data_IF_473073494259
#
_entry.id   IF_473073494259
#
_cell.length_a   1.000
_cell.length_b   1.000
_cell.length_c   1.000
_cell.angle_alpha   90.00
_cell.angle_beta   90.00
_cell.angle_gamma   90.00
#
_symmetry.space_group_name_H-M   'P 1'
#
loop_
_entity.id
_entity.type
_entity.pdbx_description
1 polymer ?
#
# COMPACT_ATOMS: atom_id res chain seq x y z
N UNK A 1 3.14 13.43 -0.24
CA UNK A 1 3.53 12.21 -0.65
C UNK A 1 3.97 11.09 0.56
N UNK A 2 4.09 9.47 0.26
CA UNK A 2 4.24 8.61 0.60
C UNK A 2 5.19 7.92 0.39
N UNK A 3 5.99 6.98 1.29
CA UNK A 3 7.44 5.90 0.90
C UNK A 3 6.89 4.20 1.52
N UNK A 4 6.51 3.95 0.96
CA UNK A 4 6.46 1.72 1.44
C UNK A 4 7.52 1.96 1.43
N UNK A 5 7.93 0.30 2.24
CA UNK A 5 8.94 -0.17 2.13
C UNK A 5 8.25 -1.96 2.96
N UNK A 6 9.50 -2.38 2.66
CA UNK A 6 8.80 -4.04 3.03
C UNK A 6 10.03 -4.45 3.73
N UNK A 7 9.86 -4.75 5.11
CA UNK A 7 10.98 -5.13 6.08
C UNK A 7 10.62 -6.73 6.37
N UNK A 8 11.11 -7.52 6.21
CA UNK A 8 10.37 -8.91 7.36
C UNK A 8 9.52 -9.31 6.65
N UNK A 9 9.20 -8.80 5.48
CA UNK A 9 7.64 -9.01 4.88
C UNK A 9 6.45 -8.48 5.46
N UNK A 10 7.03 -7.59 6.16
CA UNK A 10 5.33 -6.00 6.91
C UNK A 10 5.68 -4.67 5.96
N UNK A 11 5.03 -4.29 5.83
CA UNK A 11 4.62 -3.07 5.14
C UNK A 11 4.97 -2.07 6.20
N UNK A 12 5.09 -0.67 5.65
CA UNK A 12 5.37 0.44 6.46
C UNK A 12 5.24 1.12 5.45
N UNK A 13 4.45 2.52 6.11
CA UNK A 13 4.10 3.60 5.28
C UNK A 13 4.81 4.53 5.87
N UNK A 14 5.69 5.75 4.98
CA UNK A 14 6.16 6.77 5.47
C UNK A 14 5.97 7.88 5.42
N UNK A 15 4.86 9.02 5.64
CA UNK A 15 4.38 10.37 5.00
C UNK A 15 5.59 11.29 5.23
N UNK A 16 5.16 12.37 4.20
CA UNK A 16 6.09 13.42 4.18
C UNK A 16 4.85 14.73 4.30
N UNK A 17 4.81 15.10 4.97
CA UNK A 17 4.20 16.57 5.69
C UNK A 17 4.50 17.64 4.66
N UNK A 18 2.96 18.62 4.72
CA UNK A 18 3.56 20.32 4.06
C UNK A 18 4.56 20.67 3.80
N UNK A 19 5.30 20.88 5.03
CA UNK A 19 6.34 21.63 5.89
C UNK A 19 7.69 20.86 5.17
N UNK A 20 7.61 19.42 4.94
CA UNK A 20 8.38 18.61 4.27
C UNK A 20 9.63 18.00 5.42
N UNK A 21 9.11 18.01 6.30
CA UNK A 21 9.39 17.15 7.05
C UNK A 21 8.59 15.59 7.06
N UNK A 22 9.62 14.38 7.83
CA UNK A 22 8.74 13.10 7.43
C UNK A 22 8.66 12.37 9.22
N UNK A 23 7.18 11.88 8.89
CA UNK A 23 6.54 11.25 10.18
C UNK A 23 7.11 10.43 11.11
N UNK A 24 8.25 9.60 10.00
CA UNK A 24 8.85 8.40 10.48
C UNK A 24 7.91 7.19 10.04
N UNK A 25 8.34 6.08 9.86
CA UNK A 25 8.08 4.78 9.38
C UNK A 25 7.05 4.39 10.54
N UNK A 26 6.05 3.82 9.97
CA UNK A 26 5.03 3.21 10.66
C UNK A 26 4.43 2.00 10.66
N UNK A 27 4.30 1.12 11.07
CA UNK A 27 4.17 -0.27 10.30
C UNK A 27 2.61 -0.32 9.92
N UNK A 28 2.04 -0.88 8.30
CA UNK A 28 0.64 -0.51 8.18
C UNK A 28 0.57 -1.85 8.01
N UNK A 29 1.01 -2.56 7.65
CA UNK A 29 0.59 -4.24 7.24
C UNK A 29 1.55 -5.20 8.32
N UNK A 30 1.08 -6.13 8.96
CA UNK A 30 1.93 -6.95 10.27
C UNK A 30 2.24 -8.25 9.49
N UNK A 31 1.63 -8.50 7.75
CA UNK A 31 1.80 -9.91 7.55
C UNK A 31 2.90 -10.56 7.59
N UNK A 32 4.41 -10.42 7.52
CA UNK A 32 5.06 -10.98 7.12
C UNK A 32 5.84 -12.13 6.40
N UNK A 33 5.00 -11.70 5.10
CA UNK A 33 5.37 -13.02 4.06
C UNK A 33 5.03 -11.76 2.72
N UNK A 34 5.15 -10.74 2.84
CA UNK A 34 4.98 -9.85 1.40
C UNK A 34 6.04 -9.63 0.69
N UNK A 35 6.19 -10.03 -0.64
CA UNK A 35 6.72 -10.12 -1.38
C UNK A 35 7.28 -8.97 -2.44
N UNK A 36 6.08 -8.41 -2.67
CA UNK A 36 5.94 -7.30 -3.72
C UNK A 36 5.17 -6.29 -3.77
N UNK A 37 5.37 -4.87 -4.04
CA UNK A 37 4.10 -4.01 -3.51
C UNK A 37 4.17 -3.04 -4.85
N UNK A 38 3.13 -2.71 -4.99
CA UNK A 38 2.75 -1.35 -5.88
C UNK A 38 1.73 -0.34 -5.10
N UNK A 39 1.52 1.19 -5.41
CA UNK A 39 1.15 1.96 -4.79
C UNK A 39 0.07 2.99 -6.37
N UNK A 40 -0.64 3.74 -5.82
CA UNK A 40 -1.34 4.41 -6.68
C UNK A 40 -2.30 5.83 -5.65
N UNK A 41 -1.98 6.88 -6.28
CA UNK A 41 -3.53 7.82 -5.78
C UNK A 41 -4.57 7.74 -6.96
N UNK A 42 -5.82 7.88 -6.21
CA UNK A 42 -7.19 8.29 -7.17
C UNK A 42 -7.38 9.52 -7.22
N UNK A 43 -8.08 9.87 -8.16
CA UNK A 43 -8.86 11.49 -8.52
C UNK A 43 -10.07 11.66 -7.21
N UNK A 44 -10.39 10.93 -6.91
CA UNK A 44 -11.19 10.67 -5.41
C UNK A 44 -10.80 11.31 -3.95
N UNK A 45 -9.23 11.12 -4.36
CA UNK A 45 -8.05 11.46 -2.92
C UNK A 45 -8.07 10.72 -2.51
N UNK A 46 -8.22 9.02 -2.57
CA UNK A 46 -7.70 8.21 -1.45
C UNK A 46 -6.39 7.60 -2.43
N UNK A 47 -5.65 6.71 -1.70
CA UNK A 47 -4.39 6.29 -1.73
C UNK A 47 -4.34 4.64 -1.68
N UNK A 48 -3.94 3.74 -2.51
CA UNK A 48 -4.22 2.85 -2.45
C UNK A 48 -2.62 1.85 -2.73
N UNK A 49 -2.47 0.89 -1.47
CA UNK A 49 -1.53 -0.16 -1.72
C UNK A 49 -1.84 -1.22 -1.42
N UNK A 50 -0.98 -1.72 -2.75
CA UNK A 50 -1.37 -3.21 -3.22
C UNK A 50 0.12 -3.84 -2.31
N UNK A 51 -0.40 -5.06 -1.86
CA UNK A 51 0.84 -6.39 -1.48
C UNK A 51 0.63 -7.62 -2.29
N UNK A 52 1.57 -8.03 -2.84
CA UNK A 52 1.95 -9.74 -3.08
C UNK A 52 2.29 -10.41 -2.22
N UNK A 53 1.38 -11.94 -1.74
CA UNK A 53 2.12 -12.65 -0.61
C UNK A 53 1.26 -13.88 -1.10
N UNK A 54 1.72 -15.00 -0.58
CA UNK A 54 0.96 -16.32 -1.07
C UNK A 54 0.53 -16.41 -2.25
N UNK A 55 1.07 -15.57 -3.44
CA UNK A 55 0.52 -15.53 -5.08
C UNK A 55 -1.10 -14.60 -4.80
N UNK A 56 -1.44 -13.92 -3.81
CA UNK A 56 -2.33 -13.07 -4.11
C UNK A 56 -2.18 -11.42 -3.62
N UNK A 57 -3.24 -10.74 -4.34
CA UNK A 57 -3.19 -9.76 -3.54
C UNK A 57 -4.18 -8.71 -3.34
N UNK A 58 -3.56 -8.14 -2.28
CA UNK A 58 -4.45 -7.51 -1.20
C UNK A 58 -4.45 -5.92 -1.56
N UNK A 59 -5.42 -5.21 -1.18
CA UNK A 59 -5.34 -3.61 -1.18
C UNK A 59 -5.44 -3.42 0.33
N UNK A 60 -5.05 -2.42 0.52
CA UNK A 60 -5.19 -1.75 1.91
C UNK A 60 -4.56 0.32 1.35
N UNK A 61 -6.54 1.02 1.31
CA UNK A 61 -6.89 2.26 1.20
C UNK A 61 -6.72 2.98 2.13
N UNK A 62 -5.67 4.23 1.97
CA UNK A 62 -6.49 5.14 2.66
C UNK A 62 -7.30 5.84 2.30
N UNK A 63 -7.69 6.63 3.23
CA UNK A 63 -8.47 8.14 2.84
C UNK A 63 -8.58 9.21 2.61
N UNK A 64 -9.25 10.27 2.05
CA UNK A 64 -8.86 11.26 2.12
C UNK A 64 -8.83 11.96 3.57
N UNK A 65 -9.77 11.08 4.54
CA UNK A 65 -9.32 11.88 6.20
C UNK A 65 -8.23 10.97 6.74
N UNK A 66 -7.01 10.30 6.01
CA UNK A 66 -5.80 9.30 6.36
C UNK A 66 -6.13 8.26 7.69
N UNK A 67 -7.40 7.76 7.17
CA UNK A 67 -7.63 6.45 7.85
C UNK A 67 -6.96 5.55 6.83
N UNK A 68 -6.62 4.54 7.44
CA UNK A 68 -6.20 3.48 6.33
C UNK A 68 -7.60 1.87 6.69
N UNK A 69 -7.79 1.48 5.70
CA UNK A 69 -9.01 0.60 5.50
C UNK A 69 -8.33 -1.13 6.16
N UNK A 70 -7.35 -1.21 6.28
CA UNK A 70 -6.53 -2.42 5.96
C UNK A 70 -6.69 -3.45 5.05
N UNK A 71 -5.80 -4.66 4.97
CA UNK A 71 -5.61 -5.20 3.76
C UNK A 71 -6.95 -5.88 3.33
N UNK A 72 -7.21 -5.74 1.98
CA UNK A 72 -8.64 -6.29 1.41
C UNK A 72 -8.01 -7.23 0.10
N UNK A 73 -9.07 -8.64 -0.06
CA UNK A 73 -8.32 -9.07 -1.10
C UNK A 73 -8.83 -9.03 -2.49
N UNK A 74 -8.10 -8.71 -2.91
CA UNK A 74 -8.59 -8.24 -4.71
C UNK A 74 -8.39 -9.18 -5.49
N UNK A 75 -7.23 -9.53 -5.65
CA UNK A 75 -6.95 -11.37 -6.27
C UNK A 75 -6.74 -12.27 -5.91
N UNK A 76 -7.67 -13.42 -5.56
CA UNK A 76 -7.22 -14.18 -4.99
C UNK A 76 -6.57 -15.92 -5.95
N UNK A 77 -6.31 -15.33 -6.91
CA UNK A 77 -5.44 -16.47 -7.75
C UNK A 77 -4.41 -17.51 -7.29
N UNK A 78 -3.67 -17.26 -6.57
CA UNK A 78 -3.11 -18.34 -5.98
C UNK A 78 -1.38 -18.29 -6.54
N UNK A 79 -0.86 -17.51 -7.55
CA UNK A 79 -0.04 -17.91 -8.32
C UNK A 79 0.66 -16.79 -9.34
N UNK A 80 0.26 -15.45 -8.21
CA UNK A 80 1.13 -14.02 -9.13
C UNK A 80 2.24 -13.59 -8.21
N UNK A 81 2.81 -13.48 -9.78
CA UNK A 81 4.35 -13.25 -9.36
C UNK A 81 4.80 -11.54 -9.02
N UNK A 82 4.24 -10.98 -9.75
CA UNK A 82 4.19 -9.27 -9.81
C UNK A 82 3.08 -8.33 -9.72
N UNK A 83 3.02 -7.19 -9.51
CA UNK A 83 2.15 -6.35 -9.01
C UNK A 83 2.41 -4.61 -9.65
N UNK A 84 1.67 -4.16 -10.09
CA UNK A 84 1.33 -2.84 -10.92
C UNK A 84 0.25 -2.33 -10.61
N UNK A 85 -0.13 -0.92 -9.73
CA UNK A 85 -0.96 0.00 -9.80
C UNK A 85 -0.46 1.39 -10.93
N UNK A 86 -1.65 1.53 -11.50
CA UNK A 86 -1.95 2.77 -12.23
C UNK A 86 -3.01 3.50 -11.37
N UNK A 87 -3.32 4.86 -11.16
CA UNK A 87 -4.47 5.88 -10.70
C UNK A 87 -4.82 6.02 -12.29
N UNK A 88 -6.08 5.75 -12.69
CA UNK A 88 -6.61 7.30 -13.29
C UNK A 88 -6.09 8.44 -13.38
N UNK A 89 -5.93 9.20 -13.92
CA UNK A 89 -5.93 10.62 -13.66
C UNK A 89 -7.12 11.50 -14.09
N UNK A 90 -8.14 12.11 -13.91
CA UNK A 90 -9.15 12.88 -13.79
C UNK A 90 -8.93 13.81 -15.41
#
# INVERSE_FOLDING_TARGET
>A
MHVQSVVSGNLYDNQRNTDGTWSGANVLDQNGAITAISAAGLADGTMHVQTLTGGKVYDNQRNPDGTWTGANLVDGNGAITAVSAAGNAA
#
